data_IF_307813924436
#
_entry.id   IF_307813924436
#
_cell.length_a   1.000
_cell.length_b   1.000
_cell.length_c   1.000
_cell.angle_alpha   90.00
_cell.angle_beta   90.00
_cell.angle_gamma   90.00
#
_symmetry.space_group_name_H-M   'P 1'
#
loop_
_entity.id
_entity.type
_entity.pdbx_description
1 polymer ?
#
# COMPACT_ATOMS: atom_id res chain seq x y z
N UNK A 1 3.83 9.95 -10.22
CA UNK A 1 2.77 10.00 -9.49
C UNK A 1 2.36 11.61 -9.66
N UNK A 2 1.61 12.10 -9.26
CA UNK A 2 0.62 13.68 -9.36
C UNK A 2 1.04 14.17 -8.24
N UNK A 3 1.85 15.00 -7.88
CA UNK A 3 1.56 15.84 -6.68
C UNK A 3 0.56 16.09 -6.14
N UNK A 4 0.27 16.31 -4.92
CA UNK A 4 -1.31 16.53 -4.28
C UNK A 4 -0.42 17.97 -3.12
N UNK A 5 -1.89 19.27 -3.81
CA UNK A 5 -1.20 20.16 -3.90
C UNK A 5 -1.75 20.54 -2.33
N UNK A 6 -0.91 22.16 -1.85
CA UNK A 6 -1.32 21.89 -0.68
C UNK A 6 -2.89 22.56 -0.38
N UNK A 7 -3.85 22.51 0.61
CA UNK A 7 -4.90 22.97 1.24
C UNK A 7 -6.13 22.12 -0.19
N UNK A 8 -5.40 20.76 -0.65
CA UNK A 8 -6.54 20.12 -1.19
C UNK A 8 -6.65 18.69 -0.42
N UNK A 9 -8.03 18.45 -0.21
CA UNK A 9 -8.23 16.53 0.48
C UNK A 9 -7.55 15.55 0.30
N UNK A 10 -7.12 15.16 1.25
CA UNK A 10 -6.15 13.70 1.13
C UNK A 10 -6.91 12.56 1.17
N UNK A 11 -7.40 11.24 -0.13
CA UNK A 11 -8.05 10.29 0.81
C UNK A 11 -6.76 9.55 1.02
N UNK A 12 -7.21 8.16 2.12
CA UNK A 12 -6.40 7.51 2.40
C UNK A 12 -7.18 5.59 2.17
N UNK A 13 -5.99 5.10 1.38
CA UNK A 13 -6.39 4.03 1.00
C UNK A 13 -5.80 3.04 2.31
N UNK A 14 -6.34 2.15 3.24
CA UNK A 14 -6.19 1.08 4.58
C UNK A 14 -5.35 0.09 3.54
N UNK A 15 -4.45 -0.72 3.67
CA UNK A 15 -4.03 -1.99 3.33
C UNK A 15 -3.29 -2.39 4.83
N UNK A 16 -3.52 -4.33 4.51
CA UNK A 16 -2.82 -5.19 5.22
C UNK A 16 -1.45 -5.64 4.08
N UNK A 17 -0.55 -6.17 4.61
CA UNK A 17 0.60 -6.94 4.12
C UNK A 17 -0.24 -7.88 4.14
N UNK A 18 0.95 -8.80 2.81
CA UNK A 18 0.58 -10.05 2.43
C UNK A 18 1.47 -10.82 3.77
N UNK A 19 0.83 -12.37 3.50
CA UNK A 19 1.92 -13.26 4.91
C UNK A 19 3.27 -13.15 3.83
N UNK A 20 4.37 -13.19 5.38
CA UNK A 20 5.43 -13.41 4.79
C UNK A 20 6.04 -11.82 4.31
N UNK A 21 5.42 -10.85 4.00
CA UNK A 21 5.86 -9.57 4.13
C UNK A 21 6.12 -9.01 5.43
N UNK A 22 7.54 -8.36 5.60
CA UNK A 22 7.85 -7.88 6.92
C UNK A 22 8.20 -6.02 6.53
N UNK A 23 7.92 -5.23 7.31
CA UNK A 23 8.50 -3.83 7.35
C UNK A 23 8.53 -3.20 8.89
N UNK A 24 8.47 -4.19 9.51
CA UNK A 24 8.81 -3.56 11.05
C UNK A 24 9.73 -2.89 11.36
N UNK A 25 10.70 -2.61 10.68
CA UNK A 25 11.83 -1.99 10.66
C UNK A 25 11.58 -0.71 10.19
N UNK A 26 10.41 -0.09 9.47
CA UNK A 26 10.02 1.26 8.81
C UNK A 26 8.39 1.80 9.52
N UNK A 27 8.40 0.78 10.49
CA UNK A 27 6.83 1.28 11.14
C UNK A 27 6.84 2.80 11.55
N UNK A 28 6.22 3.61 11.37
CA UNK A 28 6.05 5.17 11.15
C UNK A 28 6.42 5.83 9.98
N UNK A 29 6.80 5.75 9.22
CA UNK A 29 7.83 5.82 8.06
C UNK A 29 7.21 6.06 6.70
N UNK A 30 7.65 6.76 5.73
CA UNK A 30 7.37 6.51 4.31
C UNK A 30 8.39 6.00 3.20
N UNK A 31 7.77 4.76 2.83
CA UNK A 31 8.94 4.01 2.12
C UNK A 31 7.92 4.12 0.70
N UNK A 32 8.73 3.50 0.14
CA UNK A 32 8.77 3.37 -1.68
C UNK A 32 7.94 1.88 -1.73
N UNK A 33 7.16 1.83 -2.30
CA UNK A 33 6.55 0.20 -2.64
C UNK A 33 6.42 0.27 -4.45
N UNK A 34 7.08 -0.94 -4.82
CA UNK A 34 7.16 -1.02 -6.11
C UNK A 34 6.08 -1.39 -6.82
N UNK A 35 5.28 -1.18 -7.56
CA UNK A 35 3.71 -1.87 -8.67
C UNK A 35 4.61 -2.00 -9.64
N UNK A 36 4.17 -3.72 -10.25
CA UNK A 36 4.44 -4.12 -11.30
C UNK A 36 3.95 -3.97 -12.21
N UNK A 37 2.77 -3.54 -12.01
CA UNK A 37 1.23 -3.55 -12.74
C UNK A 37 1.11 -2.13 -13.15
N UNK A 38 1.98 -1.56 -12.41
CA UNK A 38 1.99 0.19 -13.30
C UNK A 38 3.33 0.35 -13.18
N UNK A 39 3.90 -0.22 -13.42
CA UNK A 39 5.91 0.22 -13.37
C UNK A 39 6.41 1.34 -12.87
N UNK A 40 5.59 1.41 -11.88
CA UNK A 40 5.84 2.31 -11.16
C UNK A 40 5.97 2.39 -9.49
N UNK A 41 7.18 3.23 -9.02
CA UNK A 41 7.35 3.43 -7.15
C UNK A 41 6.08 4.19 -6.97
N UNK A 42 5.33 4.33 -5.59
CA UNK A 42 4.55 4.85 -5.17
C UNK A 42 4.99 4.92 -3.54
N UNK A 43 5.15 6.23 -3.09
CA UNK A 43 5.06 6.42 -1.08
C UNK A 43 3.92 5.68 -0.26
N UNK A 44 3.95 5.21 0.21
CA UNK A 44 3.54 4.09 1.24
C UNK A 44 3.83 4.30 2.73
N UNK A 45 2.36 4.88 3.73
CA UNK A 45 3.23 5.16 4.57
C UNK A 45 2.94 3.70 5.80
N UNK A 46 3.80 3.17 6.34
CA UNK A 46 3.65 2.02 7.78
C UNK A 46 3.42 2.59 8.64
N UNK A 47 2.32 2.00 9.07
CA UNK A 47 1.58 2.51 10.32
C UNK A 47 2.51 2.26 11.31
N UNK A 48 2.50 3.46 12.16
CA UNK A 48 3.63 3.18 13.70
C UNK A 48 2.97 2.24 14.53
N UNK A 49 4.03 1.32 15.10
CA UNK A 49 3.28 0.53 16.18
C UNK A 49 2.57 1.27 17.80
N UNK A 50 1.59 0.74 17.72
CA UNK A 50 0.26 0.95 18.77
C UNK A 50 -0.37 2.40 18.22
N UNK A 51 -0.65 3.13 17.27
CA UNK A 51 -0.87 3.88 16.20
C UNK A 51 -2.67 2.84 16.55
N UNK A 52 -3.62 4.45 16.16
CA UNK A 52 -5.03 3.90 16.03
C UNK A 52 -4.81 2.69 14.57
N UNK A 53 -4.48 3.22 13.46
CA UNK A 53 -4.74 2.52 12.17
C UNK A 53 -4.12 0.87 12.89
N UNK A 54 -2.81 0.72 13.55
CA UNK A 54 -2.30 -0.48 13.62
C UNK A 54 -3.12 -1.17 14.30
N UNK A 55 -3.81 -0.73 15.22
CA UNK A 55 -4.55 -1.61 16.11
C UNK A 55 -6.23 -1.86 15.76
N UNK A 56 -6.49 -1.46 14.32
CA UNK A 56 -7.72 -1.80 13.69
C UNK A 56 -7.32 -2.38 12.37
N UNK A 57 -6.16 -2.88 12.57
CA UNK A 57 -4.90 -3.82 11.91
C UNK A 57 -5.15 -3.32 10.37
N UNK A 58 -4.49 -2.07 10.13
CA UNK A 58 -4.31 -1.34 8.71
C UNK A 58 -2.79 -1.30 9.33
N UNK A 59 -1.54 -1.86 8.33
CA UNK A 59 -0.10 -2.31 8.21
C UNK A 59 0.45 -0.90 7.32
N UNK A 60 -0.41 -0.49 6.09
CA UNK A 60 -0.03 0.55 5.82
C UNK A 60 -1.31 1.24 4.89
N UNK A 61 -0.61 2.33 4.31
CA UNK A 61 -1.95 3.56 4.13
C UNK A 61 -1.18 4.37 2.89
N UNK A 62 -2.06 3.98 1.61
CA UNK A 62 -1.79 5.03 0.78
C UNK A 62 -2.36 6.95 0.76
N UNK A 63 -1.47 7.61 0.46
CA UNK A 63 -2.39 9.25 0.71
C UNK A 63 -2.69 9.72 -1.14
N UNK A 64 -3.69 9.49 -1.52
CA UNK A 64 -3.78 10.16 -3.06
C UNK A 64 -4.59 11.73 -3.12
N UNK A 65 -4.82 11.85 -4.21
CA UNK A 65 -5.02 13.21 -4.84
C UNK A 65 -6.70 12.85 -5.07
N UNK A 66 -7.40 12.14 -5.45
CA UNK A 66 -8.66 11.96 -5.11
C UNK A 66 -9.35 10.26 -5.24
N UNK A 67 -10.69 10.13 -4.54
CA UNK A 67 -11.46 8.81 -4.65
C UNK A 67 -10.99 8.20 -5.72
N UNK A 68 -10.79 8.29 -7.14
CA UNK A 68 -10.95 8.17 -8.27
C UNK A 68 -8.97 7.78 -8.26
N UNK A 69 -8.30 8.05 -7.91
CA UNK A 69 -7.33 7.74 -7.74
C UNK A 69 -7.21 6.30 -6.71
N UNK A 70 -7.95 6.76 -5.87
CA UNK A 70 -7.65 5.22 -4.68
C UNK A 70 -8.61 4.15 -5.20
N UNK A 71 -9.30 4.47 -6.13
CA UNK A 71 -10.46 3.19 -6.68
C UNK A 71 -9.30 3.05 -7.69
N UNK A 72 -8.38 3.20 -8.18
CA UNK A 72 -7.63 2.64 -9.08
C UNK A 72 -6.49 2.19 -8.72
N UNK A 73 -5.92 2.83 -7.89
CA UNK A 73 -4.63 1.93 -6.66
C UNK A 73 -5.04 0.67 -6.01
N UNK A 74 -6.40 0.81 -5.84
CA UNK A 74 -6.87 -0.89 -4.51
C UNK A 74 -7.14 -1.41 -5.97
N UNK A 75 -7.65 -1.17 -7.21
CA UNK A 75 -7.86 -2.12 -8.49
C UNK A 75 -5.92 -2.73 -8.59
N UNK A 76 -4.70 -1.80 -8.28
CA UNK A 76 -3.74 -2.13 -8.41
C UNK A 76 -3.00 -2.72 -7.64
N UNK A 77 -3.25 -2.77 -6.32
CA UNK A 77 -2.40 -3.46 -4.99
C UNK A 77 -3.35 -4.76 -4.97
N UNK A 78 -4.67 -4.96 -5.57
CA UNK A 78 -5.33 -6.05 -5.63
C UNK A 78 -4.83 -6.74 -6.36
N UNK A 79 -4.47 -6.61 -7.82
CA UNK A 79 -3.79 -7.40 -8.97
C UNK A 79 -2.20 -7.81 -8.44
N UNK A 80 -1.76 -6.81 -7.58
CA UNK A 80 -0.50 -7.31 -7.57
C UNK A 80 -0.15 -8.90 -6.37
N UNK A 81 -1.57 -8.76 -5.61
CA UNK A 81 -1.50 -9.15 -4.41
C UNK A 81 -1.96 -10.85 -4.79
N UNK A 82 -2.85 -11.10 -6.11
CA UNK A 82 -3.40 -12.06 -7.04
C UNK A 82 -2.28 -12.55 -7.64
N UNK A 83 -1.27 -11.92 -8.55
CA UNK A 83 0.26 -12.11 -8.87
C UNK A 83 1.01 -12.51 -8.28
N UNK A 84 1.17 -12.42 -7.02
CA UNK A 84 2.30 -12.67 -5.69
C UNK A 84 1.59 -14.36 -5.02
N UNK A 85 0.31 -14.62 -4.89
CA UNK A 85 -0.05 -15.69 -5.16
C UNK A 85 -0.07 -16.48 -5.88
N UNK A 86 -0.48 -16.61 -7.01
CA UNK A 86 -0.16 -17.28 -8.21
C UNK A 86 1.29 -18.01 -8.34
N UNK A 87 2.04 -16.84 -8.42
CA UNK A 87 3.66 -16.97 -7.84
C UNK A 87 4.16 -18.04 -7.00
N UNK A 88 3.51 -17.75 -5.73
CA UNK A 88 3.80 -18.67 -4.44
C UNK A 88 3.19 -20.21 -4.36
N UNK A 89 2.39 -20.03 -5.33
CA UNK A 89 1.58 -21.43 -5.78
C UNK A 89 1.83 -22.31 -6.51
N UNK A 90 2.73 -21.72 -7.23
CA UNK A 90 3.55 -22.25 -8.41
C UNK A 90 4.49 -22.98 -8.13
N UNK A 91 5.58 -21.88 -7.38
CA UNK A 91 6.59 -22.08 -6.35
C UNK A 91 6.67 -23.35 -5.46
N UNK A 92 5.51 -23.37 -5.19
CA UNK A 92 5.53 -24.87 -3.91
C UNK A 92 4.90 -26.31 -4.19
N UNK A 93 4.80 -26.06 -5.98
CA UNK A 93 5.01 -27.09 -6.74
C UNK A 93 5.97 -27.80 -7.20
#
# INVERSE_FOLDING_TARGET
>A
MKKIKDGKPVFGLSVKFAEGVDYSDSEGTIIQIGLNTRNTSVPMIVTARGSEAKNQGTDGIFALCSEKCGEKMKESVTKELKTFKEFKDISLN
#
